data_IF_080196796044
#
_entry.id   IF_080196796044
#
_cell.length_a   1.000
_cell.length_b   1.000
_cell.length_c   1.000
_cell.angle_alpha   90.00
_cell.angle_beta   90.00
_cell.angle_gamma   90.00
#
_symmetry.space_group_name_H-M   'P 1'
#
loop_
_entity.id
_entity.type
_entity.pdbx_description
1 polymer ?
#
# COMPACT_ATOMS: atom_id res chain seq x y z
N UNK A 1 17.55 -3.38 21.98
CA UNK A 1 17.92 -2.56 21.03
C UNK A 1 16.98 -1.96 20.15
N UNK A 2 16.89 -0.74 20.29
CA UNK A 2 15.83 0.39 19.72
C UNK A 2 16.33 -0.09 18.23
N UNK A 3 15.41 -0.92 17.14
CA UNK A 3 15.56 -0.80 15.41
C UNK A 3 14.70 0.48 15.33
N UNK A 4 15.69 1.28 14.26
CA UNK A 4 15.23 2.64 14.01
C UNK A 4 14.37 1.79 12.65
N UNK A 5 13.04 2.25 13.00
CA UNK A 5 11.84 1.79 11.83
C UNK A 5 11.94 2.98 11.09
N UNK A 6 12.07 3.09 8.96
CA UNK A 6 12.09 4.26 8.40
C UNK A 6 10.01 3.81 8.91
N UNK A 7 10.09 5.60 9.08
CA UNK A 7 9.27 6.26 9.24
C UNK A 7 8.52 7.20 7.67
N UNK A 8 9.01 7.25 6.64
CA UNK A 8 8.80 8.09 5.52
C UNK A 8 9.63 7.28 4.45
N UNK A 9 8.85 6.58 3.17
CA UNK A 9 9.82 6.51 1.49
C UNK A 9 8.74 7.61 0.56
N UNK A 10 10.12 7.79 -0.01
CA UNK A 10 9.43 9.11 -1.07
C UNK A 10 9.66 8.64 -2.54
N UNK A 11 8.88 8.43 -3.50
CA UNK A 11 9.08 8.09 -4.99
C UNK A 11 8.60 8.78 -6.15
N UNK A 12 9.36 9.15 -7.08
CA UNK A 12 9.47 9.57 -7.73
C UNK A 12 9.32 9.00 -8.89
N UNK A 13 8.16 9.14 -9.35
CA UNK A 13 7.47 8.29 -10.81
C UNK A 13 7.20 9.03 -12.03
N UNK A 14 7.95 8.32 -13.56
CA UNK A 14 8.60 8.85 -14.50
C UNK A 14 7.37 8.06 -15.70
N UNK A 15 7.10 8.49 -16.52
CA UNK A 15 6.59 8.43 -17.62
C UNK A 15 7.02 7.53 -18.94
N UNK A 16 6.46 6.87 -19.61
CA UNK A 16 7.31 6.54 -20.81
C UNK A 16 8.41 7.66 -22.03
N UNK A 17 7.73 9.13 -21.25
CA UNK A 17 8.83 9.84 -22.25
C UNK A 17 9.62 10.35 -21.39
N UNK A 18 9.76 10.17 -20.18
CA UNK A 18 11.13 10.71 -18.66
C UNK A 18 10.47 12.01 -18.24
N UNK A 19 9.13 12.28 -18.31
CA UNK A 19 8.66 13.04 -18.01
C UNK A 19 8.06 12.95 -15.96
N UNK A 20 8.16 13.59 -15.22
CA UNK A 20 8.08 13.00 -13.76
C UNK A 20 6.13 12.87 -13.94
N UNK A 21 5.80 12.15 -13.62
CA UNK A 21 4.05 12.19 -13.85
C UNK A 21 3.45 11.99 -12.18
N UNK A 22 4.02 11.71 -11.09
CA UNK A 22 3.67 10.98 -10.26
C UNK A 22 4.71 11.60 -9.10
N UNK A 23 5.04 11.63 -7.87
CA UNK A 23 4.99 11.63 -6.05
C UNK A 23 4.24 10.76 -5.63
N UNK A 24 4.86 9.84 -5.20
CA UNK A 24 4.18 9.12 -4.21
C UNK A 24 5.28 8.70 -2.48
N UNK A 25 4.38 9.30 -1.89
CA UNK A 25 5.09 9.12 -0.32
C UNK A 25 3.96 8.08 0.69
N UNK A 26 4.88 7.34 1.13
CA UNK A 26 4.26 6.16 1.69
C UNK A 26 4.97 6.20 3.43
N UNK A 27 3.50 6.29 4.19
CA UNK A 27 3.90 6.48 5.79
C UNK A 27 3.82 5.00 6.24
N UNK A 28 5.36 4.77 6.70
CA UNK A 28 5.13 3.60 7.18
C UNK A 28 5.71 3.30 8.99
N UNK A 29 4.76 1.99 9.05
CA UNK A 29 4.83 1.91 10.86
C UNK A 29 4.78 0.46 10.89
N UNK A 30 5.78 -0.06 12.22
CA UNK A 30 6.24 -1.37 12.35
C UNK A 30 4.75 -1.82 13.10
N UNK A 31 4.15 -2.89 12.14
CA UNK A 31 3.15 -3.91 12.21
C UNK A 31 3.92 -5.65 13.38
N UNK A 32 3.98 -4.73 14.76
CA UNK A 32 5.19 -5.82 15.39
C UNK A 32 4.39 -7.28 15.81
N UNK A 33 2.76 -7.54 15.66
CA UNK A 33 2.52 -8.61 15.75
C UNK A 33 2.57 -9.35 14.64
N UNK A 34 2.92 -8.85 12.92
CA UNK A 34 3.16 -9.16 11.97
C UNK A 34 4.68 -9.19 11.76
N UNK A 35 5.54 -9.11 12.94
CA UNK A 35 6.82 -8.85 12.12
C UNK A 35 7.30 -8.04 10.90
N UNK A 36 6.51 -6.95 10.49
CA UNK A 36 6.98 -6.45 9.70
C UNK A 36 6.40 -4.64 9.75
N UNK A 37 7.19 -4.09 8.26
CA UNK A 37 6.90 -3.20 8.18
C UNK A 37 6.20 -2.29 6.76
N UNK A 38 5.02 -1.79 7.14
CA UNK A 38 3.90 -1.81 6.20
C UNK A 38 3.83 -0.23 5.72
N UNK A 39 2.71 -0.19 5.21
CA UNK A 39 2.38 1.60 5.22
C UNK A 39 0.92 1.73 5.94
N UNK A 40 0.84 2.13 7.18
CA UNK A 40 -0.10 3.14 7.64
C UNK A 40 -1.00 4.05 6.83
N UNK A 41 -0.01 4.51 5.48
CA UNK A 41 -0.92 5.36 4.80
C UNK A 41 0.24 5.91 3.69
N UNK A 42 -0.70 5.78 2.53
CA UNK A 42 -0.14 6.55 1.30
C UNK A 42 -0.48 8.19 0.50
N UNK A 43 0.30 8.49 0.12
CA UNK A 43 -0.25 9.79 -0.83
C UNK A 43 0.15 9.91 -1.75
N UNK A 44 -0.52 9.56 -2.86
CA UNK A 44 0.17 9.78 -4.45
C UNK A 44 -0.78 11.28 -4.94
N UNK A 45 0.46 11.69 -5.89
CA UNK A 45 -0.31 13.18 -6.14
C UNK A 45 0.04 13.01 -7.66
N UNK A 46 -1.05 13.18 -8.61
CA UNK A 46 -0.76 13.24 -10.30
C UNK A 46 -0.51 14.61 -10.43
N UNK A 47 0.63 14.87 -10.87
CA UNK A 47 1.39 16.08 -11.33
C UNK A 47 0.74 16.64 -12.67
N UNK A 48 0.65 16.21 -13.58
CA UNK A 48 -0.45 16.41 -15.25
C UNK A 48 -1.85 16.67 -14.63
N UNK A 49 -2.43 15.92 -13.88
CA UNK A 49 -4.04 16.37 -13.76
C UNK A 49 -4.05 17.23 -12.41
N UNK A 50 -2.91 17.76 -11.38
CA UNK A 50 -3.34 18.36 -10.29
C UNK A 50 -3.86 17.82 -9.44
N UNK A 51 -3.48 16.69 -9.03
CA UNK A 51 -4.86 15.92 -7.97
C UNK A 51 -4.33 14.96 -7.53
N UNK A 52 -4.69 14.37 -6.01
CA UNK A 52 -3.83 13.42 -4.89
C UNK A 52 -5.36 12.44 -4.83
N UNK A 53 -4.54 11.46 -4.46
CA UNK A 53 -5.43 10.67 -3.58
C UNK A 53 -4.83 10.08 -2.17
N UNK A 54 -5.42 9.70 -1.72
CA UNK A 54 -4.79 9.32 -0.22
C UNK A 54 -5.36 7.58 0.07
N UNK A 55 -4.50 6.81 0.44
CA UNK A 55 -4.66 5.61 0.58
C UNK A 55 -4.21 4.84 1.91
N UNK A 56 -4.69 3.51 2.46
CA UNK A 56 -3.78 2.99 3.48
C UNK A 56 -4.33 3.92 5.00
N UNK A 57 -5.73 4.86 4.89
CA UNK A 57 -6.14 4.94 6.29
C UNK A 57 -6.90 4.02 6.80
N UNK A 58 -6.56 3.20 7.53
CA UNK A 58 -6.92 2.74 8.52
C UNK A 58 -8.09 3.23 10.06
N UNK A 59 -8.01 4.55 10.38
CA UNK A 59 -9.22 4.99 11.22
C UNK A 59 -10.34 4.62 11.37
N UNK A 60 -10.81 3.58 12.42
CA UNK A 60 -12.12 3.18 12.26
C UNK A 60 -12.75 1.59 11.94
N UNK A 61 -11.44 1.16 11.43
CA UNK A 61 -11.49 -0.39 11.46
C UNK A 61 -11.25 -1.46 12.45
N UNK A 62 -11.53 -1.98 13.31
CA UNK A 62 -10.93 -3.07 13.66
C UNK A 62 -10.13 -3.82 13.21
N UNK A 63 -10.28 -4.19 11.76
CA UNK A 63 -8.81 -5.21 11.63
C UNK A 63 -8.79 -4.77 10.35
N UNK A 64 -7.84 -4.43 10.09
CA UNK A 64 -7.68 -4.06 8.21
C UNK A 64 -7.00 -5.17 7.33
N UNK A 65 -6.28 -6.04 8.55
CA UNK A 65 -5.45 -6.50 7.63
C UNK A 65 -5.22 -8.17 8.25
N UNK A 66 -5.24 -8.93 7.61
CA UNK A 66 -5.14 -10.26 7.86
C UNK A 66 -3.61 -10.84 7.62
N UNK A 67 -2.58 -10.99 8.33
CA UNK A 67 -1.29 -11.76 8.58
C UNK A 67 -1.45 -13.42 8.17
N UNK A 68 -0.30 -13.81 7.67
CA UNK A 68 -0.23 -14.88 7.65
C UNK A 68 -1.09 -15.70 7.43
N UNK A 69 -2.33 -15.12 6.48
CA UNK A 69 -3.17 -16.56 5.66
C UNK A 69 -2.49 -17.43 4.68
N UNK A 70 -3.01 -18.30 4.70
CA UNK A 70 -2.87 -19.62 3.87
C UNK A 70 -3.44 -19.47 2.71
N UNK A 71 -3.03 -18.78 1.87
CA UNK A 71 -3.23 -19.10 0.33
C UNK A 71 -2.48 -19.84 -0.49
N UNK A 72 -3.45 -20.43 -1.76
CA UNK A 72 -3.00 -21.34 -2.61
C UNK A 72 -3.21 -20.73 -3.54
N UNK A 73 -2.49 -21.46 -5.05
CA UNK A 73 -3.09 -20.78 -6.21
C UNK A 73 -4.05 -20.69 -6.91
N UNK A 74 -5.14 -21.56 -6.54
CA UNK A 74 -6.33 -21.43 -7.14
C UNK A 74 -7.42 -20.76 -6.94
N UNK A 75 -6.69 -19.71 -5.36
CA UNK A 75 -7.36 -18.21 -4.74
C UNK A 75 -7.09 -17.06 -5.78
N UNK A 76 -6.26 -17.01 -6.73
CA UNK A 76 -6.09 -16.70 -7.85
C UNK A 76 -6.41 -17.05 -8.98
N UNK A 77 -7.25 -17.47 -9.40
CA UNK A 77 -8.05 -18.04 -10.75
C UNK A 77 -9.04 -17.26 -11.32
N UNK A 78 -9.40 -16.64 -12.20
CA UNK A 78 -10.17 -16.04 -12.75
C UNK A 78 -11.89 -16.11 -12.45
N UNK A 79 -12.11 -17.39 -12.21
CA UNK A 79 -13.70 -17.87 -11.81
C UNK A 79 -13.57 -17.69 -10.03
N UNK A 80 -12.70 -17.83 -9.18
CA UNK A 80 -12.11 -17.69 -8.14
C UNK A 80 -12.28 -15.80 -7.47
N UNK A 81 -11.80 -14.85 -8.01
CA UNK A 81 -12.18 -13.85 -8.10
C UNK A 81 -13.04 -13.47 -8.64
N UNK A 82 -14.12 -13.75 -9.18
CA UNK A 82 -15.18 -13.18 -9.23
C UNK A 82 -16.05 -14.11 -8.46
N UNK A 83 -15.88 -15.02 -7.83
CA UNK A 83 -16.69 -15.45 -6.88
C UNK A 83 -16.58 -14.80 -5.52
N UNK A 84 -15.61 -14.14 -5.26
CA UNK A 84 -15.49 -13.63 -4.40
C UNK A 84 -15.94 -12.21 -4.32
N UNK A 85 -15.74 -11.52 -5.36
CA UNK A 85 -16.06 -10.14 -5.70
C UNK A 85 -18.07 -9.91 -5.74
N UNK A 86 -18.59 -11.16 -5.73
CA UNK A 86 -20.00 -10.87 -5.21
C UNK A 86 -20.55 -10.94 -4.24
#
# INVERSE_FOLDING_TARGET
>A
MSKKSPSLSVSDIYDSRGELWRLQEEYLAPYHDAELTYFAGEATYDLIAGRYAVNNISNGTKTKWIWNEQLSKSNFTPAELKRIGK
#
